data_IF_993569981336
#
_entry.id   IF_993569981336
#
_cell.length_a   1.000
_cell.length_b   1.000
_cell.length_c   1.000
_cell.angle_alpha   90.00
_cell.angle_beta   90.00
_cell.angle_gamma   90.00
#
_symmetry.space_group_name_H-M   'P 1'
#
loop_
_entity.id
_entity.type
_entity.pdbx_description
1 polymer ?
#
# COMPACT_ATOMS: atom_id res chain seq x y z
N UNK A 1 -3.60 -5.89 -96.33
CA UNK A 1 -2.80 -6.65 -95.28
C UNK A 1 -2.36 -6.28 -93.94
N UNK A 2 -3.11 -5.77 -93.10
CA UNK A 2 -2.12 -5.18 -91.66
C UNK A 2 -2.66 -5.21 -90.81
N UNK A 3 -2.69 -6.55 -89.74
CA UNK A 3 -3.46 -6.67 -88.61
C UNK A 3 -3.13 -5.68 -87.48
N UNK A 4 -4.08 -5.04 -87.62
CA UNK A 4 -4.22 -4.26 -86.12
C UNK A 4 -4.74 -5.23 -84.45
N UNK A 5 -3.89 -4.67 -84.23
CA UNK A 5 -4.42 -6.20 -82.68
C UNK A 5 -4.53 -4.87 -81.81
N UNK A 6 -5.91 -5.00 -81.06
CA UNK A 6 -6.35 -4.49 -80.14
C UNK A 6 -5.92 -5.30 -78.97
N UNK A 7 -5.22 -3.78 -78.12
CA UNK A 7 -5.30 -4.74 -76.97
C UNK A 7 -6.40 -3.76 -75.70
N UNK A 8 -6.97 -4.91 -75.51
CA UNK A 8 -7.72 -4.36 -73.96
C UNK A 8 -7.13 -4.21 -72.59
N UNK A 9 -7.31 -3.13 -72.01
CA UNK A 9 -6.72 -2.86 -71.06
C UNK A 9 -7.78 -3.23 -70.15
N UNK A 10 -7.74 -3.92 -69.26
CA UNK A 10 -8.37 -4.68 -68.41
C UNK A 10 -7.90 -3.44 -66.78
N UNK A 11 -8.62 -2.45 -66.38
CA UNK A 11 -8.54 -1.66 -65.40
C UNK A 11 -8.94 -2.96 -64.57
N UNK A 12 -8.47 -3.55 -63.62
CA UNK A 12 -8.49 -4.33 -62.08
C UNK A 12 -8.91 -2.87 -61.42
N UNK A 13 -9.71 -2.64 -61.30
CA UNK A 13 -10.01 -1.47 -59.83
C UNK A 13 -9.51 -2.56 -58.66
N UNK A 14 -7.97 -2.07 -57.81
CA UNK A 14 -8.00 -2.79 -56.60
C UNK A 14 -8.99 -1.47 -56.00
N UNK A 15 -9.84 -2.40 -54.53
CA UNK A 15 -10.08 -1.70 -53.63
C UNK A 15 -9.03 -1.42 -52.86
N UNK A 16 -8.65 0.21 -52.85
CA UNK A 16 -8.04 0.37 -51.51
C UNK A 16 -9.15 0.16 -50.32
N UNK A 17 -7.95 -0.70 -50.05
CA UNK A 17 -8.39 -0.82 -47.90
C UNK A 17 -7.79 -0.03 -47.85
N UNK A 18 -8.13 0.99 -47.59
CA UNK A 18 -7.87 2.17 -46.39
C UNK A 18 -8.44 1.18 -45.28
N UNK A 19 -6.85 1.16 -44.54
CA UNK A 19 -7.12 0.04 -43.39
C UNK A 19 -6.65 1.54 -42.07
N UNK A 20 -7.86 2.38 -41.54
CA UNK A 20 -7.99 2.92 -40.51
C UNK A 20 -7.00 1.96 -39.73
N UNK A 21 -6.12 2.68 -39.79
CA UNK A 21 -5.38 2.77 -38.26
C UNK A 21 -6.56 3.14 -37.15
N UNK A 22 -7.38 2.45 -36.67
CA UNK A 22 -8.15 2.82 -35.40
C UNK A 22 -7.00 3.67 -34.18
N UNK A 23 -6.78 4.55 -34.34
CA UNK A 23 -6.18 5.29 -33.08
C UNK A 23 -6.82 4.64 -32.00
N UNK A 24 -6.44 3.68 -31.10
CA UNK A 24 -6.64 3.00 -30.26
C UNK A 24 -5.75 4.05 -29.04
N UNK A 25 -6.59 5.12 -29.10
CA UNK A 25 -6.68 5.96 -27.89
C UNK A 25 -6.94 5.98 -26.67
N UNK A 26 -6.71 4.15 -26.33
CA UNK A 26 -6.93 3.80 -25.05
C UNK A 26 -5.72 4.65 -24.53
N UNK A 27 -6.24 5.35 -23.31
CA UNK A 27 -5.13 6.31 -22.57
C UNK A 27 -4.79 5.29 -22.37
N UNK A 28 -3.30 5.05 -22.18
CA UNK A 28 -2.45 4.89 -21.58
C UNK A 28 -1.87 4.23 -20.35
N UNK A 29 -2.52 3.57 -19.04
CA UNK A 29 -2.47 4.04 -18.05
C UNK A 29 -1.40 3.64 -17.33
N UNK A 30 -0.99 4.71 -16.70
CA UNK A 30 0.42 4.55 -15.67
C UNK A 30 0.32 4.02 -15.07
N UNK A 31 1.13 3.16 -14.45
CA UNK A 31 1.49 2.69 -13.20
C UNK A 31 2.70 3.04 -12.88
N UNK A 32 2.31 3.02 -10.91
CA UNK A 32 3.79 3.20 -10.22
C UNK A 32 4.69 2.50 -10.57
N UNK A 33 6.09 3.14 -10.34
CA UNK A 33 7.27 2.22 -10.68
C UNK A 33 8.22 2.32 -9.91
N UNK A 34 9.45 1.59 -9.78
CA UNK A 34 10.68 1.61 -8.98
C UNK A 34 11.92 2.12 -10.70
N UNK A 35 12.57 2.82 -9.86
CA UNK A 35 13.69 3.59 -10.84
C UNK A 35 14.97 4.36 -10.03
N UNK A 36 16.01 3.27 -10.26
CA UNK A 36 17.08 3.94 -9.51
C UNK A 36 16.89 3.53 -7.59
N UNK A 37 15.81 2.89 -7.13
CA UNK A 37 15.78 2.61 -5.82
C UNK A 37 14.70 3.81 -5.48
N UNK A 38 14.09 4.58 -6.54
CA UNK A 38 13.36 5.53 -6.36
C UNK A 38 11.75 4.98 -6.78
N UNK A 39 10.85 5.52 -6.01
CA UNK A 39 9.77 5.40 -6.64
C UNK A 39 8.52 6.32 -7.45
N UNK A 40 8.01 5.82 -9.29
CA UNK A 40 7.76 7.13 -10.26
C UNK A 40 6.51 6.57 -10.10
N UNK A 41 5.81 7.66 -9.86
CA UNK A 41 3.75 7.77 -10.33
C UNK A 41 3.56 6.84 -11.63
N UNK A 42 4.85 7.06 -12.97
CA UNK A 42 4.28 6.74 -14.08
C UNK A 42 5.65 6.39 -15.05
N UNK A 43 6.14 5.04 -15.48
CA UNK A 43 7.07 4.61 -16.13
C UNK A 43 7.86 5.54 -17.15
N UNK A 44 6.89 6.70 -17.37
CA UNK A 44 7.19 7.79 -18.23
C UNK A 44 7.60 9.34 -17.38
N UNK A 45 7.76 8.91 -16.43
CA UNK A 45 8.29 10.12 -15.22
C UNK A 45 9.54 10.01 -15.11
N UNK A 46 10.84 11.34 -14.91
CA UNK A 46 11.80 10.97 -14.81
C UNK A 46 11.69 11.56 -13.42
N UNK A 47 10.88 12.21 -12.89
CA UNK A 47 11.10 12.90 -11.53
C UNK A 47 10.43 11.42 -10.42
N UNK A 48 11.22 11.34 -9.38
CA UNK A 48 10.65 10.59 -8.19
C UNK A 48 9.93 11.21 -7.66
N UNK A 49 9.00 10.21 -7.00
CA UNK A 49 8.36 11.18 -5.32
C UNK A 49 8.77 10.64 -4.29
N UNK A 50 8.82 11.72 -3.70
CA UNK A 50 8.71 11.21 -1.80
C UNK A 50 7.25 11.03 -1.30
N UNK A 51 6.50 10.57 -0.73
CA UNK A 51 4.92 10.59 -0.30
C UNK A 51 5.04 10.65 1.16
N UNK A 52 3.70 11.23 1.63
CA UNK A 52 3.24 10.49 3.08
C UNK A 52 1.91 10.04 2.61
N UNK A 53 1.38 9.65 3.54
CA UNK A 53 -0.15 8.63 3.71
C UNK A 53 -0.91 8.42 5.58
N UNK A 54 -2.14 7.78 5.26
CA UNK A 54 -2.09 7.49 6.27
C UNK A 54 -3.01 6.15 6.49
N UNK A 55 -2.72 5.51 7.39
CA UNK A 55 -3.25 3.84 7.28
C UNK A 55 -4.56 4.65 7.55
N UNK A 56 -5.57 3.01 7.18
CA UNK A 56 -7.17 3.06 7.48
C UNK A 56 -7.77 2.05 7.46
N UNK A 57 -6.89 1.17 8.48
CA UNK A 57 -7.28 -0.28 8.75
C UNK A 57 -8.87 -0.54 8.65
N UNK A 58 -9.26 -0.18 9.07
CA UNK A 58 -10.92 -0.73 9.68
C UNK A 58 -11.93 -0.18 8.31
N UNK A 59 -11.72 0.49 7.53
CA UNK A 59 -12.46 0.68 6.34
C UNK A 59 -12.60 -0.54 5.66
N UNK A 60 -12.19 -1.58 5.11
CA UNK A 60 -12.79 -2.68 4.33
C UNK A 60 -13.11 -2.97 5.09
N UNK A 61 -13.13 -3.95 6.16
CA UNK A 61 -13.64 -4.25 7.46
C UNK A 61 -14.97 -3.92 7.74
N UNK A 62 -14.86 -2.42 7.83
CA UNK A 62 -16.31 -1.90 8.27
C UNK A 62 -17.13 -2.39 7.13
N UNK A 63 -16.98 -1.89 5.92
CA UNK A 63 -17.96 -1.98 4.73
C UNK A 63 -18.14 -3.06 4.22
N UNK A 64 -17.52 -4.53 4.14
CA UNK A 64 -17.28 -5.91 4.49
C UNK A 64 -18.91 -6.08 5.24
N UNK A 65 -18.68 -6.07 6.47
CA UNK A 65 -19.64 -5.90 7.93
C UNK A 65 -20.94 -5.39 7.99
N UNK A 66 -20.59 -4.07 6.96
CA UNK A 66 -22.06 -3.06 6.71
C UNK A 66 -21.55 -2.41 5.87
N UNK A 67 -22.48 -2.57 4.59
CA UNK A 67 -21.73 -2.23 3.09
C UNK A 67 -23.00 -0.72 3.24
N UNK A 68 -23.43 -0.27 4.47
CA UNK A 68 -23.83 1.26 4.57
C UNK A 68 -23.11 1.67 5.15
N UNK A 69 -22.00 1.11 6.01
CA UNK A 69 -21.07 2.28 5.97
C UNK A 69 -20.29 2.79 5.14
N UNK A 70 -19.87 2.00 3.90
CA UNK A 70 -18.99 2.60 3.08
C UNK A 70 -19.91 4.23 2.38
N UNK A 71 -21.07 4.65 2.26
CA UNK A 71 -21.69 5.93 2.25
C UNK A 71 -21.80 6.88 3.90
N UNK A 72 -21.88 6.46 4.59
CA UNK A 72 -21.95 6.68 6.02
C UNK A 72 -21.01 6.99 6.35
N UNK A 73 -19.82 6.29 6.59
CA UNK A 73 -18.65 6.86 7.27
C UNK A 73 -17.37 6.92 6.27
N UNK A 74 -16.70 5.45 5.40
CA UNK A 74 -15.63 5.44 4.62
C UNK A 74 -15.61 6.39 3.50
N UNK A 75 -17.19 6.13 3.37
CA UNK A 75 -16.80 7.40 1.86
C UNK A 75 -16.22 8.90 2.04
N UNK A 76 -17.57 9.67 3.35
CA UNK A 76 -17.00 10.93 3.65
C UNK A 76 -15.27 10.99 4.45
N UNK A 77 -14.95 10.07 5.04
CA UNK A 77 -13.72 10.35 5.67
C UNK A 77 -12.41 10.29 3.94
N UNK A 78 -12.90 9.17 3.34
CA UNK A 78 -12.02 9.49 2.36
C UNK A 78 -11.62 10.69 1.58
N UNK A 79 -13.16 10.93 0.92
CA UNK A 79 -13.28 12.79 0.56
C UNK A 79 -12.61 14.14 1.47
N UNK A 80 -13.08 13.59 2.85
CA UNK A 80 -12.07 14.55 3.89
C UNK A 80 -10.71 14.25 3.70
N UNK A 81 -10.41 13.10 3.74
CA UNK A 81 -8.71 12.81 3.47
C UNK A 81 -8.01 13.37 2.52
N UNK A 82 -8.60 13.36 1.54
CA UNK A 82 -8.49 13.99 0.08
C UNK A 82 -8.30 15.73 0.17
N UNK A 83 -9.38 15.77 0.42
CA UNK A 83 -9.66 17.96 0.83
C UNK A 83 -8.46 18.47 1.51
N UNK A 84 -8.03 17.54 2.69
CA UNK A 84 -6.42 17.74 3.56
C UNK A 84 -5.23 17.79 2.58
N UNK A 85 -5.27 16.94 1.38
CA UNK A 85 -3.78 16.24 0.35
C UNK A 85 -3.56 15.33 1.08
N UNK A 86 -4.22 14.74 1.38
CA UNK A 86 -3.88 13.38 1.63
C UNK A 86 -3.78 12.70 0.50
N UNK A 87 -2.58 12.32 -0.38
CA UNK A 87 -3.32 11.27 -1.53
C UNK A 87 -2.86 9.88 -1.55
N UNK A 88 -2.20 9.17 -0.26
CA UNK A 88 -2.27 7.88 -0.26
C UNK A 88 -2.90 7.43 0.76
N UNK A 89 -3.73 6.41 0.69
CA UNK A 89 -4.37 5.63 2.14
C UNK A 89 -3.33 4.25 2.21
N UNK A 90 -3.53 3.52 3.44
CA UNK A 90 -2.88 2.13 2.95
C UNK A 90 -4.19 1.42 3.54
N UNK A 91 -4.85 0.79 3.02
CA UNK A 91 -5.78 -0.02 3.59
C UNK A 91 -5.82 -1.72 3.80
N UNK A 92 -5.83 -2.31 4.99
CA UNK A 92 -6.03 -3.63 5.28
C UNK A 92 -7.23 -4.35 5.00
N UNK A 93 -6.64 -5.48 4.50
CA UNK A 93 -7.33 -6.03 3.59
C UNK A 93 -7.50 -7.93 3.92
N UNK A 94 -8.65 -7.86 5.44
CA UNK A 94 -9.01 -8.77 6.00
C UNK A 94 -9.59 -9.71 5.43
N UNK A 95 -8.52 -10.87 4.54
CA UNK A 95 -8.65 -12.31 3.55
C UNK A 95 -8.76 -13.02 5.02
N UNK A 96 -9.64 -14.03 4.81
CA UNK A 96 -9.55 -15.38 5.14
C UNK A 96 -9.40 -16.52 4.52
N UNK A 97 -8.53 -17.30 5.46
CA UNK A 97 -8.31 -18.53 4.59
C UNK A 97 -8.62 -19.80 5.33
N UNK A 98 -9.00 -20.84 4.51
CA UNK A 98 -10.14 -22.14 5.29
C UNK A 98 -8.58 -22.84 6.00
N UNK A 99 -8.71 -22.99 7.11
CA UNK A 99 -7.80 -24.24 8.15
C UNK A 99 -7.88 -25.64 7.26
N UNK A 100 -9.43 -25.95 7.04
CA UNK A 100 -10.29 -26.66 6.89
C UNK A 100 -10.92 -27.04 5.70
N UNK A 101 -11.12 -28.20 5.07
CA UNK A 101 -11.94 -28.25 3.32
C UNK A 101 -13.41 -27.80 4.16
N UNK A 102 -13.76 -28.41 5.52
CA UNK A 102 -15.20 -28.29 5.99
C UNK A 102 -15.97 -26.58 5.37
N UNK A 103 -14.53 -25.82 5.91
CA UNK A 103 -14.89 -24.45 6.11
C UNK A 103 -14.75 -23.45 5.09
N UNK A 104 -14.34 -24.25 3.80
CA UNK A 104 -14.49 -23.26 2.66
C UNK A 104 -14.86 -22.13 2.35
N UNK A 105 -16.53 -23.11 2.38
CA UNK A 105 -17.56 -22.20 2.01
C UNK A 105 -17.94 -20.80 3.04
N UNK A 106 -17.76 -20.85 3.79
CA UNK A 106 -17.77 -19.84 4.84
C UNK A 106 -16.57 -18.76 4.53
N UNK A 107 -15.76 -18.92 4.38
CA UNK A 107 -14.45 -18.27 4.49
C UNK A 107 -14.48 -17.70 2.94
N UNK A 108 -14.94 -18.38 2.35
CA UNK A 108 -15.41 -17.80 0.52
C UNK A 108 -16.38 -16.76 0.51
N UNK A 109 -17.48 -16.92 1.56
CA UNK A 109 -18.72 -15.74 1.84
C UNK A 109 -17.92 -14.76 2.58
N UNK A 110 -17.57 -14.80 3.50
CA UNK A 110 -16.48 -13.79 4.12
C UNK A 110 -15.74 -13.21 3.30
N UNK A 111 -14.98 -14.13 2.25
CA UNK A 111 -13.89 -12.88 1.30
C UNK A 111 -15.13 -12.39 0.29
N UNK A 112 -15.92 -12.68 -0.07
CA UNK A 112 -16.62 -12.01 -1.17
C UNK A 112 -17.37 -10.87 -0.89
N UNK A 113 -17.37 -10.94 0.47
CA UNK A 113 -17.96 -9.05 1.12
C UNK A 113 -16.59 -8.42 1.52
N UNK A 114 -15.95 -8.96 1.57
CA UNK A 114 -14.47 -8.00 1.78
C UNK A 114 -13.67 -7.43 0.11
N UNK A 115 -14.31 -8.43 -0.34
CA UNK A 115 -13.89 -8.04 -2.41
C UNK A 115 -14.64 -7.16 -2.55
N UNK A 116 -16.17 -7.13 -2.32
CA UNK A 116 -17.25 -6.46 -2.80
C UNK A 116 -17.07 -4.70 -1.88
N UNK A 117 -16.67 -5.19 -0.90
CA UNK A 117 -16.02 -3.60 0.06
C UNK A 117 -15.18 -3.24 -0.81
N UNK A 118 -13.70 -3.67 -1.21
CA UNK A 118 -12.70 -3.72 -1.25
C UNK A 118 -13.18 -3.03 -2.98
N UNK A 119 -13.47 -3.54 -3.23
CA UNK A 119 -13.59 -3.02 -5.26
C UNK A 119 -13.97 -1.69 -5.07
N UNK A 120 -15.80 -1.83 -3.68
CA UNK A 120 -16.14 -0.16 -3.50
C UNK A 120 -15.23 1.12 -3.17
N UNK A 121 -14.00 0.72 -2.86
CA UNK A 121 -13.79 1.97 -1.67
C UNK A 121 -12.42 1.87 -3.16
N UNK A 122 -11.89 1.01 -3.28
CA UNK A 122 -10.74 1.45 -4.82
C UNK A 122 -11.28 2.70 -5.71
N UNK A 123 -13.10 1.74 -6.25
CA UNK A 123 -13.38 2.88 -7.47
C UNK A 123 -13.18 4.10 -6.99
N UNK A 124 -13.81 4.23 -5.89
CA UNK A 124 -14.14 6.30 -5.37
C UNK A 124 -12.80 6.17 -4.98
N UNK A 125 -11.19 5.91 -4.35
CA UNK A 125 -10.23 6.44 -4.48
C UNK A 125 -9.43 6.70 -5.44
N UNK A 126 -10.21 5.52 -6.81
CA UNK A 126 -9.56 6.03 -8.61
C UNK A 126 -9.86 8.05 -8.73
N UNK A 127 -11.54 7.84 -8.35
CA UNK A 127 -12.65 8.71 -8.37
C UNK A 127 -11.86 10.51 -7.74
N UNK A 128 -11.03 10.16 -6.76
CA UNK A 128 -10.80 11.29 -6.17
C UNK A 128 -8.79 11.41 -6.20
N UNK A 129 -8.68 10.55 -7.50
CA UNK A 129 -7.25 10.63 -7.67
C UNK A 129 -6.27 10.36 -6.47
N UNK A 130 -6.38 9.89 -5.55
CA UNK A 130 -5.65 9.18 -4.57
C UNK A 130 -4.70 7.80 -4.75
N UNK A 131 -4.16 7.30 -4.23
CA UNK A 131 -3.72 5.77 -4.35
C UNK A 131 -3.95 4.89 -3.29
N UNK A 132 -3.44 3.98 -3.21
CA UNK A 132 -3.96 3.23 -2.03
C UNK A 132 -2.57 1.91 -2.14
N UNK A 133 -2.40 1.83 -0.70
CA UNK A 133 -1.75 0.37 -1.06
C UNK A 133 -2.72 -0.45 -0.18
N UNK A 134 -2.62 -2.16 -0.97
CA UNK A 134 -3.32 -2.86 -0.29
C UNK A 134 -2.53 -4.12 0.45
N UNK A 135 -2.79 -4.06 1.90
CA UNK A 135 -1.99 -4.99 2.73
C UNK A 135 -3.12 -6.06 2.65
N UNK A 136 -2.95 -7.40 2.01
CA UNK A 136 -3.64 -8.42 2.38
C UNK A 136 -3.20 -8.87 3.03
N UNK A 137 -3.49 -8.85 4.46
CA UNK A 137 -3.62 -9.43 5.48
C UNK A 137 -4.52 -10.42 6.03
N UNK A 138 -4.27 -12.23 6.06
CA UNK A 138 -4.64 -13.60 6.17
C UNK A 138 -4.80 -12.92 7.67
N UNK A 139 -5.52 -13.53 8.29
CA UNK A 139 -5.84 -13.64 9.55
C UNK A 139 -5.86 -15.06 9.82
N UNK A 140 -5.14 -16.10 10.30
CA UNK A 140 -5.54 -17.03 11.04
C UNK A 140 -6.76 -17.67 11.50
N UNK A 141 -7.06 -18.49 10.79
CA UNK A 141 -8.70 -18.95 12.26
C UNK A 141 -8.02 -19.23 13.50
N UNK A 142 -6.62 -19.20 13.63
CA UNK A 142 -6.19 -19.34 15.56
C UNK A 142 -4.91 -19.28 15.56
N UNK A 143 -4.28 -18.49 16.29
CA UNK A 143 -2.88 -17.76 16.82
C UNK A 143 -1.65 -18.36 16.12
N UNK A 144 -1.93 -18.81 15.00
CA UNK A 144 -0.47 -20.11 14.22
C UNK A 144 -0.19 -19.42 12.99
N UNK A 145 0.65 -18.67 13.01
CA UNK A 145 1.61 -18.31 11.80
C UNK A 145 1.31 -18.69 10.27
N UNK A 146 1.79 -18.49 9.22
CA UNK A 146 1.86 -19.15 7.69
C UNK A 146 2.22 -20.48 8.00
N UNK A 147 2.45 -21.20 8.76
CA UNK A 147 2.60 -22.52 8.93
C UNK A 147 1.64 -23.48 8.60
N UNK A 148 0.56 -22.99 9.52
CA UNK A 148 -1.05 -23.86 9.32
C UNK A 148 -1.71 -23.39 8.48
N UNK A 149 -1.70 -22.81 6.66
CA UNK A 149 -2.56 -23.05 5.68
C UNK A 149 -1.44 -23.84 4.80
N UNK A 150 -2.27 -24.31 3.88
CA UNK A 150 -1.65 -24.43 2.26
C UNK A 150 -1.40 -23.32 1.56
N UNK A 151 -0.10 -22.92 1.24
CA UNK A 151 0.11 -21.75 0.68
C UNK A 151 -0.71 -21.81 -0.89
N UNK A 152 -0.80 -22.42 -1.31
CA UNK A 152 -1.87 -22.79 -2.53
C UNK A 152 -3.13 -22.03 -2.45
N UNK A 153 -3.71 -22.07 -1.40
CA UNK A 153 -4.89 -21.41 -0.69
C UNK A 153 -4.47 -19.77 -1.20
N UNK A 154 -3.65 -19.89 -0.16
CA UNK A 154 -3.35 -18.22 0.40
C UNK A 154 -3.01 -17.50 -1.11
N UNK A 155 -1.94 -18.68 -2.02
CA UNK A 155 -2.06 -17.77 -3.46
C UNK A 155 -3.36 -17.46 -4.28
N UNK A 156 -3.86 -18.35 -4.25
CA UNK A 156 -5.70 -18.76 -5.08
C UNK A 156 -6.53 -16.94 -4.11
N UNK A 157 -5.93 -17.03 -2.91
CA UNK A 157 -7.29 -15.17 -2.50
C UNK A 157 -6.39 -14.60 -2.42
N UNK A 158 -5.04 -14.30 -3.19
CA UNK A 158 -4.42 -13.04 -3.06
C UNK A 158 -4.79 -12.72 -4.66
N UNK A 159 -4.66 -13.88 -5.83
CA UNK A 159 -4.80 -13.64 -7.25
C UNK A 159 -6.07 -13.67 -7.55
N UNK A 160 -7.43 -14.22 -6.57
CA UNK A 160 -8.73 -13.38 -6.83
C UNK A 160 -8.63 -12.10 -6.47
N UNK A 161 -8.23 -11.85 -5.30
CA UNK A 161 -8.19 -10.34 -4.99
C UNK A 161 -7.54 -9.50 -6.14
N UNK A 162 -6.13 -9.83 -6.54
CA UNK A 162 -6.49 -8.55 -7.71
C UNK A 162 -7.22 -9.09 -8.84
N UNK A 163 -8.04 -9.87 -9.12
CA UNK A 163 -8.28 -9.81 -10.23
C UNK A 163 -10.14 -9.54 -10.02
N UNK A 164 -10.51 -9.00 -8.92
CA UNK A 164 -11.85 -8.98 -7.93
C UNK A 164 -12.16 -7.50 -9.65
N UNK A 165 -13.62 -7.51 -9.64
CA UNK A 165 -13.81 -6.46 -10.51
C UNK A 165 -14.82 -5.17 -9.59
N UNK A 166 -14.16 -3.69 -10.16
CA UNK A 166 -15.12 -2.94 -9.80
C UNK A 166 -16.47 -2.42 -10.04
N UNK A 167 -17.49 -2.12 -9.21
CA UNK A 167 -18.71 -2.24 -9.77
C UNK A 167 -19.18 -1.68 -10.32
N UNK A 168 -18.71 -0.36 -10.53
CA UNK A 168 -19.03 0.90 -11.80
C UNK A 168 -18.44 0.96 -13.42
N UNK A 169 -17.12 0.67 -12.86
CA UNK A 169 -16.00 0.62 -13.99
C UNK A 169 -15.60 -0.59 -14.60
N UNK A 170 -16.14 -1.41 -14.08
CA UNK A 170 -15.88 -3.44 -14.69
C UNK A 170 -14.08 -3.48 -14.42
N UNK A 171 -13.56 -2.37 -14.36
CA UNK A 171 -12.29 -3.40 -14.52
C UNK A 171 -11.70 -3.76 -13.23
N UNK A 172 -10.77 -4.61 -13.34
CA UNK A 172 -10.45 -5.68 -12.39
C UNK A 172 -9.60 -4.44 -11.40
N UNK A 173 -8.92 -4.85 -10.11
CA UNK A 173 -8.19 -3.85 -9.25
C UNK A 173 -6.66 -3.74 -9.45
N UNK A 174 -6.63 -4.97 -10.77
CA UNK A 174 -4.95 -5.03 -11.38
C UNK A 174 -4.98 -3.93 -12.15
N UNK A 175 -6.11 -3.41 -12.76
CA UNK A 175 -5.91 -2.64 -13.68
C UNK A 175 -6.69 -1.10 -13.53
N UNK A 176 -6.56 -0.64 -12.04
CA UNK A 176 -6.90 0.16 -11.61
C UNK A 176 -5.28 1.24 -11.44
N UNK A 177 -5.03 2.18 -11.99
CA UNK A 177 -4.49 3.35 -11.57
C UNK A 177 -4.23 3.71 -10.14
N UNK A 178 -5.04 3.76 -9.51
CA UNK A 178 -5.45 3.90 -7.98
C UNK A 178 -4.77 2.96 -6.79
N UNK A 179 -4.27 1.67 -7.87
CA UNK A 179 -3.80 1.20 -6.93
C UNK A 179 -2.13 1.01 -6.83
N UNK A 180 -1.21 1.17 -5.76
CA UNK A 180 -0.04 2.01 -6.13
C UNK A 180 0.93 0.51 -5.53
N UNK A 181 0.33 0.02 -4.60
CA UNK A 181 1.15 -1.32 -4.94
C UNK A 181 0.17 -2.81 -3.77
N UNK A 182 0.57 -3.83 -3.95
CA UNK A 182 0.28 -5.20 -3.39
C UNK A 182 1.36 -5.12 -2.04
N UNK A 183 0.92 -5.57 -0.50
CA UNK A 183 1.31 -5.84 0.51
C UNK A 183 0.95 -7.20 0.82
N UNK A 184 1.81 -8.52 0.66
CA UNK A 184 1.39 -9.85 1.08
C UNK A 184 1.92 -10.01 2.32
N UNK A 185 1.31 -10.60 3.31
CA UNK A 185 1.19 -11.10 4.16
C UNK A 185 1.77 -10.31 5.46
N UNK A 186 1.74 -10.68 6.93
CA UNK A 186 2.44 -9.95 7.29
C UNK A 186 3.29 -11.05 8.39
N UNK A 187 4.91 -10.42 8.31
CA UNK A 187 6.09 -11.02 8.44
C UNK A 187 5.81 -10.60 10.19
N UNK A 188 5.84 -11.74 11.12
CA UNK A 188 6.29 -11.88 12.34
C UNK A 188 7.19 -12.99 12.72
N UNK A 189 8.34 -12.63 12.95
CA UNK A 189 9.48 -13.41 13.80
C UNK A 189 8.73 -14.49 14.81
N UNK A 190 8.81 -15.35 14.59
CA UNK A 190 8.16 -16.44 15.25
C UNK A 190 8.71 -17.80 14.98
N UNK A 191 9.85 -18.15 15.02
CA UNK A 191 10.90 -19.33 15.08
C UNK A 191 9.99 -20.50 14.15
N UNK A 192 9.75 -19.52 13.02
CA UNK A 192 9.69 -20.55 11.54
C UNK A 192 11.26 -20.99 10.76
N UNK A 193 11.44 -21.62 10.18
CA UNK A 193 12.47 -21.78 9.40
C UNK A 193 12.65 -20.85 8.59
N UNK A 194 13.80 -19.94 8.73
CA UNK A 194 13.94 -18.89 7.58
C UNK A 194 13.62 -19.20 6.18
N UNK A 195 14.40 -20.31 6.22
CA UNK A 195 14.28 -20.57 4.31
C UNK A 195 12.88 -21.47 3.94
N UNK A 196 12.08 -21.99 4.49
CA UNK A 196 10.17 -22.47 4.36
C UNK A 196 9.72 -21.16 4.71
N UNK A 197 9.81 -19.83 5.32
CA UNK A 197 9.45 -18.79 4.95
C UNK A 197 9.47 -17.97 3.90
N UNK A 198 10.79 -18.18 3.43
CA UNK A 198 11.19 -17.36 2.28
C UNK A 198 11.22 -17.89 1.21
N UNK A 199 10.64 -19.39 0.69
CA UNK A 199 10.14 -20.09 -0.06
C UNK A 199 8.86 -20.23 -0.16
N UNK A 200 8.02 -19.68 0.46
CA UNK A 200 6.50 -19.74 0.61
C UNK A 200 6.02 -18.04 -0.03
N UNK A 201 7.00 -16.90 0.68
CA UNK A 201 6.55 -15.71 0.56
C UNK A 201 7.51 -15.81 -1.30
N UNK A 202 8.43 -15.93 -1.39
CA UNK A 202 8.59 -16.73 -3.03
C UNK A 202 7.40 -17.01 -4.32
N UNK A 203 6.87 -17.82 -4.00
CA UNK A 203 5.94 -18.42 -4.44
C UNK A 203 4.67 -17.36 -4.21
N UNK A 204 4.36 -16.72 -3.36
CA UNK A 204 3.16 -15.96 -3.45
C UNK A 204 3.01 -14.56 -4.06
N UNK A 205 4.34 -14.37 -4.08
CA UNK A 205 4.84 -13.00 -4.97
C UNK A 205 5.19 -13.44 -6.84
N UNK A 206 5.99 -13.91 -6.74
CA UNK A 206 5.77 -14.84 -7.90
C UNK A 206 4.15 -14.92 -8.82
N UNK A 207 3.13 -15.62 -8.26
CA UNK A 207 2.07 -15.85 -8.66
C UNK A 207 1.45 -14.60 -8.12
N UNK A 208 1.43 -13.32 -7.62
CA UNK A 208 1.14 -12.43 -7.70
C UNK A 208 1.45 -11.42 -8.51
N UNK A 209 2.71 -11.32 -9.14
CA UNK A 209 3.24 -10.63 -10.12
C UNK A 209 2.53 -11.46 -11.89
N UNK A 210 2.62 -12.54 -11.56
CA UNK A 210 2.04 -13.27 -13.05
C UNK A 210 0.51 -12.52 -13.12
N UNK A 211 -0.06 -12.38 -11.87
CA UNK A 211 -1.49 -11.95 -12.05
C UNK A 211 -1.49 -10.61 -12.64
N UNK A 212 -0.59 -10.21 -12.04
CA UNK A 212 -0.53 -8.43 -11.99
C UNK A 212 0.78 -8.32 -12.40
N UNK A 213 0.97 -7.17 -13.33
CA UNK A 213 2.73 -7.38 -13.62
C UNK A 213 2.76 -5.48 -13.71
N UNK A 214 1.73 -4.91 -13.55
CA UNK A 214 2.49 -3.65 -13.63
C UNK A 214 1.95 -3.26 -12.00
N UNK A 215 1.12 -3.40 -10.91
CA UNK A 215 1.33 -2.92 -9.59
C UNK A 215 2.92 -3.04 -9.13
N UNK A 216 3.30 -2.36 -8.42
CA UNK A 216 4.05 -2.52 -7.12
C UNK A 216 4.22 -3.72 -6.28
N UNK A 217 5.04 -4.37 -5.73
CA UNK A 217 4.59 -5.87 -5.20
C UNK A 217 5.40 -5.37 -3.43
N UNK A 218 5.43 -5.42 -1.84
CA UNK A 218 5.88 -5.96 -1.02
C UNK A 218 5.08 -6.94 -0.44
N UNK A 219 6.14 -7.37 0.96
CA UNK A 219 6.09 -7.87 2.28
C UNK A 219 5.87 -7.38 3.12
N UNK A 220 4.46 -6.88 3.75
CA UNK A 220 4.42 -6.57 5.11
C UNK A 220 4.96 -6.44 6.37
N UNK A 221 5.13 -5.86 6.92
CA UNK A 221 6.09 -5.88 8.32
C UNK A 221 5.29 -5.69 9.51
N UNK A 222 5.82 -6.72 10.29
CA UNK A 222 4.88 -7.15 11.76
C UNK A 222 5.47 -6.60 12.63
N UNK A 223 4.85 -6.63 13.38
CA UNK A 223 5.41 -5.67 15.03
C UNK A 223 6.52 -5.31 15.63
N UNK A 224 7.35 -7.34 15.47
CA UNK A 224 8.30 -7.13 16.25
C UNK A 224 9.85 -7.11 15.35
N UNK A 225 9.29 -6.96 13.82
CA UNK A 225 11.05 -7.12 12.87
C UNK A 225 11.73 -5.33 14.00
N UNK A 226 11.55 -5.61 14.79
CA UNK A 226 13.10 -4.42 15.45
C UNK A 226 14.21 -4.76 16.10
N UNK A 227 14.38 -6.03 16.00
CA UNK A 227 15.62 -6.96 16.84
C UNK A 227 16.68 -7.50 15.75
N UNK A 228 17.59 -7.32 15.60
CA UNK A 228 18.69 -7.53 14.70
C UNK A 228 18.50 -9.41 14.21
N UNK A 229 17.56 -10.33 15.17
CA UNK A 229 17.63 -11.23 14.25
C UNK A 229 16.55 -11.37 12.96
N UNK A 230 15.34 -10.50 13.87
CA UNK A 230 14.46 -10.15 12.72
C UNK A 230 14.89 -9.34 11.39
N UNK A 231 15.83 -8.91 11.46
CA UNK A 231 16.43 -7.80 10.42
C UNK A 231 17.06 -8.67 9.78
N UNK A 232 17.96 -9.70 9.71
CA UNK A 232 18.26 -10.86 8.68
C UNK A 232 17.34 -11.55 8.00
N UNK A 233 16.44 -12.33 8.46
CA UNK A 233 14.76 -13.07 8.09
C UNK A 233 14.45 -11.69 6.63
N UNK A 234 14.30 -10.40 7.23
CA UNK A 234 13.59 -9.31 6.65
C UNK A 234 14.59 -8.90 5.79
N UNK A 235 15.88 -8.47 5.41
CA UNK A 235 17.03 -8.69 4.75
C UNK A 235 16.99 -10.08 3.25
N UNK A 236 16.66 -11.04 3.68
CA UNK A 236 16.17 -12.19 3.02
C UNK A 236 14.96 -12.71 1.69
N UNK A 237 13.90 -11.73 3.01
CA UNK A 237 12.69 -11.74 2.13
C UNK A 237 12.63 -10.37 1.54
N UNK A 238 13.14 -9.07 1.82
CA UNK A 238 13.08 -8.06 0.80
C UNK A 238 13.72 -8.04 -0.56
N UNK A 239 15.18 -8.86 -0.05
CA UNK A 239 15.76 -9.45 -1.34
C UNK A 239 15.24 -10.12 -2.90
N UNK A 240 14.02 -10.86 -2.25
CA UNK A 240 13.57 -11.17 -3.43
C UNK A 240 13.02 -10.70 -4.56
N UNK A 241 13.37 -11.24 -5.66
CA UNK A 241 13.47 -10.11 -7.24
C UNK A 241 11.66 -9.82 -7.53
N UNK A 242 10.93 -10.51 -6.84
CA UNK A 242 9.15 -9.89 -7.05
C UNK A 242 9.15 -8.59 -5.68
N UNK A 243 9.62 -8.34 -4.93
CA UNK A 243 10.08 -7.31 -4.23
C UNK A 243 10.53 -6.24 -4.49
N UNK A 244 9.74 -5.16 -4.80
CA UNK A 244 10.21 -4.12 -5.22
C UNK A 244 10.49 -2.87 -4.11
N UNK A 245 10.14 -2.53 -3.30
CA UNK A 245 10.16 -1.80 -2.11
C UNK A 245 10.41 -2.34 -0.35
N UNK A 246 11.05 -1.90 0.13
CA UNK A 246 11.38 -2.27 1.54
C UNK A 246 10.15 -1.81 2.74
N UNK A 247 9.56 -2.25 3.58
CA UNK A 247 8.72 -1.84 4.34
C UNK A 247 9.62 -1.88 5.77
N UNK A 248 9.13 -1.12 6.77
CA UNK A 248 9.64 -1.18 8.28
C UNK A 248 8.33 -0.54 9.13
N UNK A 249 8.40 -0.69 10.21
CA UNK A 249 6.97 -0.07 11.32
C UNK A 249 8.00 0.78 12.11
N UNK A 250 7.46 1.87 12.46
CA UNK A 250 7.94 2.57 13.48
C UNK A 250 7.04 2.67 15.00
N UNK A 251 7.25 1.38 15.69
CA UNK A 251 5.88 1.92 16.75
C UNK A 251 6.85 1.67 18.18
N UNK A 252 7.15 3.06 18.63
CA UNK A 252 7.92 3.21 20.09
C UNK A 252 7.50 2.90 21.15
N UNK A 253 5.74 3.16 21.51
CA UNK A 253 5.49 2.24 22.37
C UNK A 253 5.50 1.00 22.11
N UNK A 254 5.89 0.46 21.80
CA UNK A 254 5.72 -1.69 21.81
C UNK A 254 6.41 -1.86 21.89
N UNK A 255 7.76 -1.37 21.54
CA UNK A 255 9.08 -1.52 21.44
C UNK A 255 9.43 -0.93 22.72
N UNK A 256 9.15 -0.01 23.54
CA UNK A 256 9.18 0.02 24.51
C UNK A 256 10.18 1.32 24.82
N UNK A 257 10.49 1.95 23.81
CA UNK A 257 11.42 3.05 23.47
C UNK A 257 10.80 4.45 24.34
N UNK A 258 9.56 4.68 24.29
CA UNK A 258 8.59 5.20 25.67
C UNK A 258 7.95 4.20 25.97
N UNK A 259 6.59 5.45 27.27
CA UNK A 259 5.88 4.71 28.07
C UNK A 259 4.65 5.74 28.11
N UNK A 260 3.79 5.09 28.43
CA UNK A 260 2.78 5.83 28.47
C UNK A 260 2.49 6.87 29.44
N UNK A 261 3.44 6.92 30.79
CA UNK A 261 3.01 8.08 31.68
C UNK A 261 4.36 9.29 31.34
N UNK A 262 5.19 9.05 30.39
CA UNK A 262 6.22 10.71 29.93
C UNK A 262 6.27 10.31 27.92
N UNK A 263 5.06 10.19 27.83
CA UNK A 263 5.40 10.08 26.63
C UNK A 263 6.44 11.26 25.69
N UNK A 264 6.16 12.59 26.02
CA UNK A 264 6.87 13.83 25.63
C UNK A 264 8.04 13.92 26.64
N UNK A 265 8.55 13.14 27.68
CA UNK A 265 9.55 13.37 27.75
C UNK A 265 10.73 12.06 27.57
N UNK A 266 10.48 11.54 26.85
CA UNK A 266 11.12 10.13 26.03
C UNK A 266 11.44 10.76 24.97
N UNK A 267 10.40 11.66 24.68
CA UNK A 267 10.98 11.37 23.17
C UNK A 267 12.57 11.92 22.34
N UNK A 268 13.51 12.31 23.33
CA UNK A 268 14.84 12.52 22.69
C UNK A 268 15.05 11.12 22.67
N UNK A 269 14.53 10.31 23.49
CA UNK A 269 15.11 8.68 23.55
C UNK A 269 14.55 8.27 22.27
N UNK A 270 13.54 8.37 22.11
CA UNK A 270 12.83 7.74 20.89
C UNK A 270 13.79 8.41 19.39
N UNK A 271 13.54 9.59 19.52
CA UNK A 271 14.86 10.08 18.68
C UNK A 271 15.81 9.16 17.86
N UNK A 272 16.93 8.97 19.01
CA UNK A 272 18.22 8.76 19.09
C UNK A 272 17.82 6.93 18.37
N UNK A 273 16.66 6.41 19.25
CA UNK A 273 16.58 4.93 18.77
C UNK A 273 15.98 5.40 17.27
N UNK A 274 15.17 5.51 17.34
CA UNK A 274 14.74 5.69 15.28
C UNK A 274 15.36 6.50 14.45
N UNK A 275 17.00 6.94 15.05
CA UNK A 275 17.77 7.30 13.70
C UNK A 275 18.51 6.23 13.49
N UNK A 276 18.60 5.72 15.17
CA UNK A 276 19.81 4.15 14.22
C UNK A 276 19.15 2.93 14.01
N UNK A 277 17.83 2.76 14.12
CA UNK A 277 17.20 1.92 13.26
C UNK A 277 16.91 2.63 11.73
N UNK A 278 16.35 3.73 11.75
CA UNK A 278 16.74 4.40 9.84
C UNK A 278 17.61 4.42 9.49
N UNK A 279 18.85 4.61 10.07
CA UNK A 279 20.47 4.39 9.43
C UNK A 279 20.16 2.59 9.17
N UNK A 280 20.54 1.72 9.57
CA UNK A 280 19.76 0.24 9.81
C UNK A 280 19.51 0.25 8.51
N UNK A 281 18.43 0.04 8.03
CA UNK A 281 17.35 0.20 7.11
C UNK A 281 17.81 1.22 5.80
N UNK A 282 18.33 2.37 5.79
CA UNK A 282 19.01 2.61 4.65
C UNK A 282 20.13 2.66 4.27
N UNK A 283 21.11 1.92 4.84
CA UNK A 283 21.96 1.51 4.37
C UNK A 283 21.45 0.10 3.72
N UNK A 284 20.70 -1.22 4.24
CA UNK A 284 20.26 -2.15 3.36
C UNK A 284 19.54 -1.47 2.10
N UNK A 285 18.45 -0.60 1.95
CA UNK A 285 17.35 -0.23 1.38
C UNK A 285 19.03 0.16 0.18
N UNK A 286 19.54 1.09 0.40
CA UNK A 286 20.82 1.60 -0.64
C UNK A 286 21.56 0.14 -1.33
N UNK A 287 22.07 -0.77 -0.31
CA UNK A 287 22.27 -2.12 -0.84
C UNK A 287 21.71 -2.82 -2.17
N UNK A 288 20.45 -2.72 -1.64
CA UNK A 288 20.12 -3.62 -2.83
C UNK A 288 18.91 -2.88 -3.82
N UNK A 289 19.18 -1.42 -3.59
CA UNK A 289 18.83 -0.28 -4.67
C UNK A 289 17.30 -0.89 -4.73
N UNK A 290 16.21 -0.74 -3.53
CA UNK A 290 15.04 -0.69 -3.22
C UNK A 290 14.42 0.74 -2.45
N UNK A 291 13.59 1.17 -2.52
CA UNK A 291 13.21 2.71 -2.20
C UNK A 291 12.76 1.93 -0.49
N UNK A 292 12.63 2.48 0.68
CA UNK A 292 12.49 2.15 1.93
C UNK A 292 11.12 3.07 2.14
N UNK A 293 10.07 2.47 2.97
CA UNK A 293 8.75 2.77 3.34
C UNK A 293 8.64 2.66 4.97
N UNK A 294 8.04 3.52 5.73
CA UNK A 294 7.80 3.16 6.90
C UNK A 294 5.95 2.68 6.82
N UNK A 295 5.85 1.64 6.68
CA UNK A 295 4.39 1.41 6.46
C UNK A 295 3.65 1.45 7.78
N UNK A 296 4.05 1.83 9.02
CA UNK A 296 3.48 2.21 10.48
C UNK A 296 4.47 2.92 11.08
N UNK A 297 3.43 4.38 11.53
CA UNK A 297 3.80 4.87 12.29
C UNK A 297 2.94 5.19 13.25
N UNK A 298 2.97 4.66 14.45
CA UNK A 298 2.38 4.93 15.78
C UNK A 298 2.77 5.38 16.71
N UNK A 299 1.96 6.06 17.20
CA UNK A 299 2.48 7.26 18.57
C UNK A 299 1.44 7.72 19.38
N UNK A 300 1.22 7.25 20.99
CA UNK A 300 0.16 8.04 21.09
C UNK A 300 -0.17 9.18 21.64
N UNK A 301 -1.82 9.64 21.58
CA UNK A 301 -1.66 11.14 22.13
C UNK A 301 -1.21 11.55 23.49
N UNK A 302 -1.10 12.56 24.16
CA UNK A 302 -0.61 13.12 25.19
C UNK A 302 -1.33 12.42 26.68
N UNK A 303 -0.76 11.55 27.51
CA UNK A 303 -1.17 11.10 28.56
C UNK A 303 -1.94 10.20 28.56
N UNK A 304 -1.85 9.14 26.77
CA UNK A 304 -2.21 8.17 26.60
C UNK A 304 -3.81 8.47 26.44
N UNK A 305 -4.45 9.46 26.46
CA UNK A 305 -5.93 9.91 26.70
C UNK A 305 -6.10 8.94 24.46
N UNK A 306 -7.37 8.82 24.36
CA UNK A 306 -7.82 8.05 23.10
C UNK A 306 -9.23 8.65 22.92
N UNK A 307 -9.70 9.83 23.34
CA UNK A 307 -11.11 10.44 22.94
C UNK A 307 -10.51 11.26 21.74
N UNK A 308 -11.34 11.72 21.19
CA UNK A 308 -11.23 12.82 19.77
C UNK A 308 -10.97 13.70 20.46
N UNK A 309 -10.11 14.77 19.78
CA UNK A 309 -10.00 16.25 20.53
C UNK A 309 -9.13 16.48 21.74
N UNK A 310 -8.87 15.24 22.46
CA UNK A 310 -7.22 14.82 23.29
C UNK A 310 -6.10 15.70 22.69
N UNK A 311 -5.14 16.42 23.78
CA UNK A 311 -3.60 16.92 23.12
C UNK A 311 -2.88 15.88 22.27
N UNK A 312 -2.25 16.02 21.76
CA UNK A 312 -1.17 15.49 20.33
C UNK A 312 -0.21 15.70 20.21
N UNK A 313 0.50 16.92 21.35
CA UNK A 313 1.53 17.25 20.66
C UNK A 313 3.43 16.45 21.33
N UNK A 314 2.99 14.90 21.94
CA UNK A 314 3.98 14.22 21.92
C UNK A 314 3.90 13.77 20.53
N UNK A 315 2.77 13.04 20.34
CA UNK A 315 2.23 12.38 19.17
C UNK A 315 2.96 12.97 17.65
N UNK A 316 2.43 14.14 17.49
CA UNK A 316 2.39 15.35 16.52
C UNK A 316 4.51 15.33 16.21
N UNK A 317 4.98 15.52 17.61
CA UNK A 317 6.32 15.83 17.53
C UNK A 317 7.46 14.85 17.15
N UNK A 318 6.65 13.30 17.46
CA UNK A 318 7.17 12.32 16.96
C UNK A 318 7.18 12.20 15.43
N UNK A 319 5.46 12.33 14.87
CA UNK A 319 5.39 12.36 13.33
C UNK A 319 5.97 13.40 12.79
N UNK A 320 6.64 14.74 12.72
CA UNK A 320 7.50 15.76 12.81
C UNK A 320 8.61 15.19 12.66
N UNK A 321 9.28 14.65 13.35
CA UNK A 321 10.49 13.98 13.24
C UNK A 321 10.58 13.31 11.64
N UNK A 322 9.45 12.52 11.92
CA UNK A 322 9.61 11.43 10.35
C UNK A 322 8.90 12.24 9.13
N UNK A 323 7.98 13.06 8.99
CA UNK A 323 7.99 14.18 8.15
C UNK A 323 9.10 14.71 7.40
N UNK A 324 10.14 15.47 8.36
CA UNK A 324 11.29 15.83 8.24
C UNK A 324 12.17 15.32 7.76
N UNK A 325 12.28 13.62 8.20
CA UNK A 325 13.43 12.95 7.29
C UNK A 325 12.45 13.07 5.68
N UNK A 326 11.46 12.71 5.42
CA UNK A 326 10.77 12.96 4.18
C UNK A 326 11.17 13.84 3.21
N UNK A 327 11.20 15.52 4.24
CA UNK A 327 11.65 16.34 3.53
C UNK A 327 13.28 16.60 2.97
N UNK A 328 13.88 16.25 3.71
CA UNK A 328 15.45 15.99 3.46
C UNK A 328 15.71 14.64 2.15
N UNK A 329 14.67 13.62 2.44
CA UNK A 329 14.67 12.81 1.10
C UNK A 329 14.37 13.49 -0.14
N UNK A 330 13.36 14.20 -0.27
CA UNK A 330 13.19 15.23 -1.19
C UNK A 330 14.53 15.94 -2.06
N UNK A 331 15.09 16.49 -1.02
CA UNK A 331 16.27 17.07 -1.42
C UNK A 331 17.61 16.35 -1.52
N UNK A 332 18.02 15.36 -0.98
CA UNK A 332 19.05 15.10 -1.02
C UNK A 332 18.95 13.30 -2.26
N UNK A 333 17.86 13.13 -2.26
CA UNK A 333 17.45 11.62 -3.02
C UNK A 333 17.98 10.14 -2.77
N UNK A 334 18.48 10.35 -1.14
CA UNK A 334 18.90 9.33 -0.55
C UNK A 334 18.22 8.80 0.64
N UNK A 335 17.28 9.07 0.84
CA UNK A 335 16.57 8.80 1.93
C UNK A 335 15.33 7.79 2.59
N UNK A 336 14.73 8.08 3.15
CA UNK A 336 13.14 7.13 3.02
C UNK A 336 12.40 7.98 1.83
N UNK A 337 11.50 7.21 1.36
CA UNK A 337 10.48 7.13 -0.07
C UNK A 337 9.15 7.80 0.59
N UNK A 338 8.79 6.63 1.68
CA UNK A 338 7.46 6.95 1.86
C UNK A 338 7.14 6.98 3.59
N UNK A 339 6.16 7.49 4.27
CA UNK A 339 5.76 7.46 5.37
C UNK A 339 4.17 6.86 5.88
N UNK A 340 3.66 6.11 6.41
CA UNK A 340 2.43 5.95 6.58
C UNK A 340 1.57 5.99 8.08
N UNK A 341 1.29 7.30 8.31
CA UNK A 341 1.01 7.68 9.78
C UNK A 341 -0.25 7.16 10.65
N UNK A 342 -0.32 6.31 11.63
CA UNK A 342 -1.37 6.02 12.40
C UNK A 342 -1.67 5.11 12.20
N UNK A 343 -2.81 5.15 12.77
CA UNK A 343 -4.64 4.74 12.74
C UNK A 343 -5.25 5.29 12.80
N UNK A 344 -5.69 5.89 11.27
CA UNK A 344 -7.17 6.82 11.36
C UNK A 344 -8.51 5.47 11.29
N UNK A 345 -8.94 6.21 12.41
CA UNK A 345 -10.30 5.58 12.84
C UNK A 345 -11.42 6.88 12.95
N UNK A 346 -12.92 5.82 12.54
CA UNK A 346 -13.87 7.05 13.03
C UNK A 346 -14.16 7.59 14.05
N UNK A 347 -14.71 8.47 14.53
CA UNK A 347 -14.85 8.46 16.28
C UNK A 347 -16.07 7.94 16.75
N UNK A 348 -16.95 7.09 15.98
CA UNK A 348 -17.68 6.14 15.92
C UNK A 348 -17.06 4.52 16.53
N UNK A 349 -16.00 4.60 15.96
CA UNK A 349 -15.39 3.13 16.26
C UNK A 349 -14.86 2.96 18.08
N UNK A 350 -14.18 2.10 18.44
CA UNK A 350 -13.36 1.92 19.50
C UNK A 350 -12.12 2.62 19.06
N UNK A 351 -12.29 3.56 20.29
CA UNK A 351 -11.28 4.51 20.78
C UNK A 351 -9.69 3.83 20.83
N UNK A 352 -8.69 3.99 20.62
CA UNK A 352 -7.29 3.64 20.74
C UNK A 352 -6.70 4.79 20.96
N UNK A 353 -5.29 5.09 21.65
CA UNK A 353 -4.28 5.58 22.36
C UNK A 353 -3.74 6.24 20.88
N UNK A 354 -3.33 5.68 19.87
CA UNK A 354 -2.65 6.11 18.68
C UNK A 354 -3.69 6.53 17.76
N UNK A 355 -4.56 6.64 17.84
CA UNK A 355 -6.60 6.94 17.01
C UNK A 355 -5.33 8.20 16.14
N UNK A 356 -5.67 8.36 14.90
CA UNK A 356 -6.37 10.07 14.24
C UNK A 356 -7.44 9.89 14.11
N UNK A 357 -7.84 10.99 14.04
CA UNK A 357 -9.16 11.48 13.88
C UNK A 357 -9.66 12.66 12.67
N UNK A 358 -10.78 12.74 12.49
CA UNK A 358 -11.73 13.54 11.41
C UNK A 358 -11.31 15.20 12.09
N UNK A 359 -10.95 15.17 13.65
CA UNK A 359 -11.34 16.52 14.37
C UNK A 359 -9.62 16.71 14.65
N UNK A 360 -8.40 15.76 14.18
CA UNK A 360 -7.22 15.95 14.74
C UNK A 360 -6.52 16.90 13.02
N UNK A 361 -7.00 17.91 13.07
CA UNK A 361 -6.61 18.85 11.73
C UNK A 361 -5.44 19.09 11.64
N UNK A 362 -5.00 19.49 12.58
CA UNK A 362 -3.50 19.93 13.04
C UNK A 362 -2.92 18.74 12.32
N UNK A 363 -2.59 17.57 13.37
CA UNK A 363 -2.28 16.13 12.53
C UNK A 363 -2.18 16.03 10.77
N UNK A 364 -3.18 15.95 10.23
CA UNK A 364 -3.77 16.21 9.27
C UNK A 364 -2.63 16.84 8.21
N UNK A 365 -2.37 17.68 8.74
CA UNK A 365 -1.87 19.15 8.16
C UNK A 365 -0.65 19.04 8.16
N UNK A 366 0.05 18.24 9.24
CA UNK A 366 1.33 18.12 9.39
C UNK A 366 1.89 16.92 8.80
N UNK A 367 0.90 15.73 8.18
CA UNK A 367 1.18 14.63 7.74
C UNK A 367 1.37 14.95 6.18
N UNK A 368 0.63 15.96 5.93
CA UNK A 368 0.17 16.33 4.28
C UNK A 368 1.63 16.65 4.20
N UNK A 369 2.51 16.16 3.26
CA UNK A 369 3.68 16.81 2.92
C UNK A 369 2.99 17.90 1.64
N UNK A 370 3.68 18.95 1.96
CA UNK A 370 2.61 20.38 1.20
C UNK A 370 3.25 20.02 -0.06
N UNK A 371 2.10 19.63 -1.58
CA UNK A 371 2.57 19.76 -2.81
C UNK A 371 3.36 21.16 -2.90
N UNK A 372 4.95 20.73 -3.03
CA UNK A 372 5.83 21.66 -3.71
C UNK A 372 5.24 22.70 -4.71
N UNK A 373 5.14 23.93 -4.27
CA UNK A 373 4.44 25.09 -5.20
C UNK A 373 5.45 24.90 -6.41
N UNK A 374 4.59 24.42 -7.27
CA UNK A 374 4.71 25.05 -8.37
C UNK A 374 5.37 25.80 -8.84
N UNK A 375 6.33 26.53 -8.94
CA UNK A 375 7.15 27.59 -9.07
C UNK A 375 6.55 27.96 -10.79
N UNK A 376 5.20 28.57 -10.74
CA UNK A 376 4.97 29.07 -11.80
C UNK A 376 5.98 29.83 -12.67
N UNK A 377 6.85 29.21 -13.41
CA UNK A 377 7.44 29.94 -14.56
C UNK A 377 6.92 30.64 -15.63
#
# INVERSE_FOLDING_TARGET
MKWIKIALLCLSAFPLLVWAAANDTSEKIDYACVKNGRFCLSPRSANPVVFSGINYPSAVGMVAAHPAAFKEVVQPNLDYLSNQGVTFVRLNVPLKIALRHDKRNMAKAENDSVLAALALIVEHVEQLHQYVVLCLNCEPANDSMIGGYDVEDYIAVVCQTAKCKMPKSRKSLFQSSAVFSWEVGRFESMGVSSDDAVADYARVLASLKQTDPNHLVSISCGNSCHSRADLTLMEDLMNLPEVDYINMNLLPLEWKWTNTSSLYQTLPNVYIKAQEYFDDYLRFSRRINKPLIVSEISYPRDRNHFEPKSPVDARNSCFNFVTNKLKQSEDDGNGLSAAFFGNFIDETEKHVPSAIYVSDTQTLSEIALQKGKEKSK
#
